data_IF_915899367560
#
_entry.id   IF_915899367560
#
_cell.length_a   1.000
_cell.length_b   1.000
_cell.length_c   1.000
_cell.angle_alpha   90.00
_cell.angle_beta   90.00
_cell.angle_gamma   90.00
#
_symmetry.space_group_name_H-M   'P 1'
#
loop_
_entity.id
_entity.type
_entity.pdbx_description
1 polymer ?
#
# COMPACT_ATOMS: atom_id res chain seq x y z
N UNK A 1 -6.00 -1.65 13.67
CA UNK A 1 -5.33 -0.85 12.28
C UNK A 1 -6.62 -1.46 11.63
N UNK A 2 -6.68 -0.65 10.56
CA UNK A 2 -7.52 -0.74 9.39
C UNK A 2 -6.66 -1.89 8.15
N UNK A 3 -7.93 -2.14 7.27
CA UNK A 3 -7.11 -3.41 6.55
C UNK A 3 -8.15 -2.32 5.31
N UNK A 4 -7.73 -2.45 3.96
CA UNK A 4 -8.39 -2.25 2.97
C UNK A 4 -7.72 -2.87 1.79
N UNK A 5 -8.89 -3.67 0.59
CA UNK A 5 -7.88 -4.13 -0.40
C UNK A 5 -8.18 -3.36 -1.17
N UNK A 6 -7.04 -2.96 -2.55
CA UNK A 6 -6.68 -2.33 -3.37
C UNK A 6 -6.02 -3.03 -4.92
N UNK A 7 -6.66 -2.29 -6.06
CA UNK A 7 -5.43 -2.87 -7.47
C UNK A 7 -4.77 -1.71 -7.44
N UNK A 8 -3.48 -2.64 -8.12
CA UNK A 8 -2.31 -1.33 -8.21
C UNK A 8 -2.56 -2.17 -9.77
N UNK A 9 -2.65 -1.08 -10.92
CA UNK A 9 -3.07 -1.73 -12.40
C UNK A 9 -1.58 -1.07 -13.28
N UNK A 10 -0.57 -0.35 -12.82
CA UNK A 10 0.24 0.01 -13.32
C UNK A 10 0.97 0.54 -12.53
N UNK A 11 2.71 0.60 -12.92
CA UNK A 11 3.87 1.71 -12.22
C UNK A 11 3.55 2.53 -11.70
N UNK A 12 2.57 3.49 -12.34
CA UNK A 12 2.22 4.92 -11.87
C UNK A 12 1.29 5.10 -10.62
N UNK A 13 0.23 3.82 -10.33
CA UNK A 13 -0.20 3.58 -9.25
C UNK A 13 0.46 3.30 -8.15
N UNK A 14 1.67 2.26 -8.33
CA UNK A 14 2.23 2.34 -7.24
C UNK A 14 3.25 3.40 -6.83
N UNK A 15 3.80 4.06 -7.76
CA UNK A 15 4.28 5.11 -7.19
C UNK A 15 3.31 6.21 -6.41
N UNK A 16 2.25 6.53 -6.96
CA UNK A 16 1.45 7.38 -6.00
C UNK A 16 1.03 6.60 -4.68
N UNK A 17 1.05 5.13 -4.44
CA UNK A 17 0.47 4.73 -3.29
C UNK A 17 2.03 4.81 -2.23
N UNK A 18 2.93 4.53 -3.14
CA UNK A 18 4.07 4.32 -2.31
C UNK A 18 4.13 6.00 -1.90
N UNK A 19 4.14 6.77 -2.40
CA UNK A 19 4.25 8.15 -2.05
C UNK A 19 3.73 8.81 -1.24
N UNK A 20 2.19 8.11 -1.15
CA UNK A 20 1.42 8.74 -0.17
C UNK A 20 1.52 7.63 1.42
N UNK A 21 2.29 6.42 1.00
CA UNK A 21 2.56 5.87 2.10
C UNK A 21 3.38 6.55 2.80
N UNK A 22 4.62 7.22 1.87
CA UNK A 22 5.33 7.84 2.79
C UNK A 22 5.20 8.95 3.54
N UNK A 23 4.31 9.69 3.37
CA UNK A 23 3.38 10.82 3.87
C UNK A 23 2.79 10.41 5.47
N UNK A 24 2.88 8.80 5.35
CA UNK A 24 2.25 8.29 6.89
C UNK A 24 2.89 8.57 8.24
N UNK A 25 2.12 8.88 9.25
CA UNK A 25 2.87 8.77 10.22
C UNK A 25 3.34 7.24 10.60
N UNK A 26 2.60 6.72 10.44
CA UNK A 26 2.69 5.26 11.16
C UNK A 26 3.01 3.95 9.77
N UNK A 27 3.03 3.42 9.80
CA UNK A 27 3.36 1.79 9.41
C UNK A 27 2.54 1.51 8.66
N UNK A 28 2.48 1.72 7.50
CA UNK A 28 1.76 1.30 6.34
C UNK A 28 2.41 0.14 5.63
N UNK A 29 1.38 -1.37 5.86
CA UNK A 29 2.15 -2.57 5.06
C UNK A 29 1.09 -3.16 4.06
N UNK A 30 1.53 -3.96 2.82
CA UNK A 30 0.79 -4.31 1.98
C UNK A 30 0.92 -5.58 1.86
N UNK A 31 -0.01 -6.42 1.88
CA UNK A 31 0.05 -7.89 1.37
C UNK A 31 -0.92 -8.78 0.67
N UNK A 32 0.36 -9.84 0.28
CA UNK A 32 -0.79 -10.91 -0.71
C UNK A 32 -0.52 -11.91 0.22
N UNK A 33 -1.25 -13.23 0.45
CA UNK A 33 -1.31 -13.83 1.01
C UNK A 33 0.05 -13.65 2.17
N UNK A 34 1.02 -14.40 2.13
CA UNK A 34 1.81 -14.58 2.97
C UNK A 34 2.78 -13.54 3.12
N UNK A 35 3.20 -13.09 2.28
CA UNK A 35 4.17 -11.91 1.60
C UNK A 35 3.71 -10.76 1.95
N UNK A 36 4.28 -10.23 3.02
CA UNK A 36 4.09 -8.82 3.75
C UNK A 36 5.41 -7.64 3.62
N UNK A 37 4.88 -6.82 2.58
CA UNK A 37 6.17 -5.75 2.56
C UNK A 37 5.52 -3.94 2.87
N UNK A 38 6.71 -3.41 3.26
CA UNK A 38 6.06 -2.25 4.04
C UNK A 38 6.41 -1.28 2.40
N UNK A 39 4.91 -0.43 2.59
CA UNK A 39 4.38 0.01 1.55
C UNK A 39 5.03 1.59 1.49
N UNK A 40 6.15 1.86 2.13
CA UNK A 40 7.45 2.69 1.55
C UNK A 40 8.11 2.67 1.50
N UNK A 41 8.61 0.90 0.53
CA UNK A 41 9.33 0.40 -0.04
C UNK A 41 8.84 0.24 -1.54
N UNK A 42 8.97 1.20 -2.80
CA UNK A 42 8.70 0.69 -3.81
C UNK A 42 9.07 -0.05 -4.33
N UNK A 43 10.51 -0.99 -4.25
CA UNK A 43 10.95 -2.09 -4.11
C UNK A 43 9.93 -2.96 -3.60
N UNK A 44 9.57 -3.29 -2.51
CA UNK A 44 9.03 -4.15 -1.84
C UNK A 44 7.76 -4.09 -2.26
N UNK A 45 7.23 -3.10 -2.49
CA UNK A 45 5.13 -3.54 -3.47
C UNK A 45 5.81 -3.81 -4.66
N UNK A 46 6.92 -3.56 -5.38
CA UNK A 46 7.35 -4.13 -7.20
C UNK A 46 7.49 -6.19 -6.82
N UNK A 47 7.68 -6.05 -5.86
CA UNK A 47 8.12 -7.24 -5.61
C UNK A 47 6.97 -7.96 -5.02
N UNK A 48 5.67 -7.70 -5.25
CA UNK A 48 4.14 -8.30 -4.85
C UNK A 48 3.19 -8.46 -6.60
N UNK A 49 3.22 -9.52 -6.43
CA UNK A 49 2.30 -10.04 -7.76
C UNK A 49 1.02 -8.88 -7.88
N UNK A 50 1.16 -8.18 -8.65
CA UNK A 50 0.06 -6.63 -9.08
C UNK A 50 -0.73 -7.35 -9.57
N UNK A 51 -1.20 -8.50 -10.69
CA UNK A 51 -1.83 -8.93 -10.87
C UNK A 51 -3.26 -9.12 -10.17
N UNK A 52 -2.68 -9.37 -8.89
CA UNK A 52 -3.97 -9.85 -7.47
C UNK A 52 -4.39 -8.72 -7.25
N UNK A 53 -5.23 -8.91 -6.11
CA UNK A 53 -6.02 -7.69 -5.01
C UNK A 53 -4.95 -8.04 -4.26
N UNK A 54 -4.46 -6.96 -3.45
CA UNK A 54 -3.83 -6.75 -1.56
C UNK A 54 -4.77 -6.02 -1.31
N UNK A 55 -3.93 -6.04 -0.16
CA UNK A 55 -4.35 -5.66 0.96
C UNK A 55 -3.34 -4.85 1.79
N UNK A 56 -3.98 -3.83 2.08
CA UNK A 56 -3.00 -2.58 2.89
C UNK A 56 -3.27 -2.57 4.20
N UNK A 57 -2.62 -2.38 5.38
CA UNK A 57 -2.99 -2.57 6.91
C UNK A 57 -1.98 -0.59 6.79
N UNK A 58 -3.38 -0.12 7.70
CA UNK A 58 -2.54 1.35 8.00
C UNK A 58 -3.35 1.40 9.27
N UNK A 59 -2.71 2.51 9.62
CA UNK A 59 -3.37 3.15 11.20
C UNK A 59 -4.64 4.08 10.79
N UNK A 60 -5.42 4.14 11.22
CA UNK A 60 -6.48 5.00 11.34
C UNK A 60 -6.39 6.37 10.89
N UNK A 61 -4.93 7.16 11.96
CA UNK A 61 -4.97 8.47 11.85
C UNK A 61 -4.19 8.52 10.55
N UNK A 62 -4.11 7.50 9.56
CA UNK A 62 -3.24 8.07 8.50
C UNK A 62 -4.33 7.69 7.05
N UNK A 63 -5.62 7.49 7.52
CA UNK A 63 -6.94 7.00 6.96
C UNK A 63 -6.67 8.24 5.46
N UNK A 64 -6.70 9.63 6.14
CA UNK A 64 -7.17 10.86 5.00
C UNK A 64 -5.97 10.83 3.97
N UNK A 65 -4.89 10.46 4.46
CA UNK A 65 -3.49 10.98 3.32
C UNK A 65 -3.78 9.41 2.65
N UNK A 66 -3.94 8.02 3.26
CA UNK A 66 -3.91 7.47 1.52
C UNK A 66 -5.11 7.00 1.04
N UNK A 67 -6.25 7.73 1.35
CA UNK A 67 -7.68 7.24 0.81
C UNK A 67 -7.94 8.01 -0.67
N UNK A 68 -6.85 9.14 -0.79
CA UNK A 68 -6.43 9.41 -2.41
C UNK A 68 -6.29 8.58 -3.42
N UNK A 69 -5.63 7.42 -2.60
CA UNK A 69 -5.22 6.41 -3.25
C UNK A 69 -5.35 5.08 -3.36
N UNK A 70 -6.44 4.89 -2.62
CA UNK A 70 -7.20 3.56 -2.05
C UNK A 70 -8.55 3.15 -3.18
#
# INVERSE_FOLDING_TARGET
>A
MLERKIRLNAVADVKEFVRAAEKCEYDVDVFYNRVVVDAKSILGVMSLDLTKTLTVKYCKEDEEILEGTL
#
